data_IF_379824845901
#
_entry.id   IF_379824845901
#
_cell.length_a   1.000
_cell.length_b   1.000
_cell.length_c   1.000
_cell.angle_alpha   90.00
_cell.angle_beta   90.00
_cell.angle_gamma   90.00
#
_symmetry.space_group_name_H-M   'P 1'
#
loop_
_entity.id
_entity.type
_entity.pdbx_description
1 polymer ?
#
# COMPACT_ATOMS: atom_id res chain seq x y z
N UNK A 1 2.09 -1.92 2.57
CA UNK A 1 0.80 -1.41 2.16
C UNK A 1 0.81 -1.24 0.39
N UNK A 2 0.24 -1.19 0.01
CA UNK A 2 0.18 -0.62 -1.87
C UNK A 2 -1.34 -0.19 -2.11
N UNK A 3 -1.33 0.62 -2.80
CA UNK A 3 -2.74 1.35 -2.99
C UNK A 3 -3.49 0.38 -4.12
N UNK A 4 -4.75 0.73 -4.41
CA UNK A 4 -5.17 -0.45 -5.19
C UNK A 4 -4.65 -0.22 -7.04
N UNK A 5 -4.67 1.49 -7.07
CA UNK A 5 -4.17 1.72 -8.58
C UNK A 5 -2.74 1.24 -8.65
N UNK A 6 -2.01 0.90 -8.14
CA UNK A 6 -0.58 0.61 -7.97
C UNK A 6 -0.79 -0.63 -8.01
N UNK A 7 -1.31 -1.54 -7.42
CA UNK A 7 -1.19 -3.01 -7.67
C UNK A 7 -1.77 -3.44 -8.81
N UNK A 8 -2.73 -2.54 -9.25
CA UNK A 8 -3.23 -3.03 -10.96
C UNK A 8 -2.73 -2.24 -11.74
N UNK A 9 -1.89 -1.60 -11.77
CA UNK A 9 -0.69 -0.95 -12.95
C UNK A 9 0.27 -1.89 -12.46
N UNK A 10 1.01 -2.61 -11.68
CA UNK A 10 2.04 -3.16 -11.89
C UNK A 10 1.92 -4.91 -12.20
N UNK A 11 0.56 -5.27 -11.70
CA UNK A 11 0.03 -6.19 -11.66
C UNK A 11 0.41 -6.71 -13.30
N UNK A 12 -0.62 -5.71 -14.05
CA UNK A 12 -0.40 -5.86 -15.52
C UNK A 12 0.92 -5.46 -16.33
N UNK A 13 1.87 -5.04 -15.70
CA UNK A 13 2.86 -4.40 -16.16
C UNK A 13 4.08 -5.77 -15.91
N UNK A 14 4.07 -6.54 -15.06
CA UNK A 14 4.43 -7.79 -14.84
C UNK A 14 4.29 -8.86 -15.72
N UNK A 15 2.54 -8.96 -15.83
CA UNK A 15 2.02 -9.99 -16.92
C UNK A 15 2.71 -9.21 -18.21
N UNK A 16 2.53 -8.48 -18.89
CA UNK A 16 3.34 -7.69 -19.80
C UNK A 16 4.91 -7.65 -20.73
N UNK A 17 5.99 -7.82 -19.16
CA UNK A 17 6.97 -8.00 -19.34
C UNK A 17 7.77 -9.20 -20.02
N UNK A 18 8.34 -9.14 -20.98
CA UNK A 18 9.05 -10.14 -21.79
C UNK A 18 9.70 -10.92 -20.56
N UNK A 19 9.44 -12.13 -21.18
CA UNK A 19 9.94 -13.26 -20.95
C UNK A 19 11.04 -12.98 -20.01
N UNK A 20 11.97 -13.18 -21.25
CA UNK A 20 13.62 -12.98 -21.22
C UNK A 20 14.13 -11.67 -19.55
N UNK A 21 13.29 -11.07 -19.49
CA UNK A 21 13.58 -10.20 -18.65
C UNK A 21 13.51 -10.08 -17.23
N UNK A 22 12.38 -11.14 -16.78
CA UNK A 22 11.96 -11.94 -15.68
C UNK A 22 12.80 -12.83 -14.54
N UNK A 23 13.70 -12.50 -14.00
CA UNK A 23 14.46 -13.42 -13.27
C UNK A 23 14.21 -14.04 -12.50
N UNK A 24 13.15 -14.11 -11.92
CA UNK A 24 12.00 -14.52 -10.78
C UNK A 24 10.75 -15.32 -11.28
N UNK A 25 10.51 -16.80 -11.84
CA UNK A 25 9.67 -17.48 -12.50
C UNK A 25 8.99 -17.77 -11.30
N UNK A 26 8.48 -17.00 -9.98
CA UNK A 26 8.12 -17.61 -8.82
C UNK A 26 7.08 -15.83 -8.24
N UNK A 27 7.17 -15.57 -6.97
CA UNK A 27 6.35 -15.13 -6.34
C UNK A 27 7.76 -13.63 -6.12
N UNK A 28 7.47 -12.19 -7.14
CA UNK A 28 7.94 -11.38 -6.64
C UNK A 28 7.28 -10.55 -5.63
N UNK A 29 8.25 -9.91 -4.37
CA UNK A 29 7.78 -8.73 -3.21
C UNK A 29 7.48 -7.75 -4.10
N UNK A 30 6.63 -7.21 -3.89
CA UNK A 30 5.93 -5.86 -4.31
C UNK A 30 5.77 -4.76 -3.15
N UNK A 31 6.84 -4.01 -2.76
CA UNK A 31 6.77 -3.25 -1.54
C UNK A 31 5.73 -2.02 -2.23
N UNK A 32 5.02 -1.49 -1.57
CA UNK A 32 4.68 0.02 -1.32
C UNK A 32 4.77 1.01 -0.38
N UNK A 33 3.97 1.03 0.76
CA UNK A 33 3.92 2.04 1.16
C UNK A 33 3.78 1.09 2.68
N UNK A 34 4.81 1.83 4.09
CA UNK A 34 5.07 0.71 5.13
C UNK A 34 4.67 2.15 6.07
N UNK A 35 3.74 2.46 7.22
CA UNK A 35 3.03 2.69 7.74
C UNK A 35 2.41 2.10 9.20
N UNK A 36 2.30 2.84 10.35
CA UNK A 36 1.82 2.24 11.59
C UNK A 36 0.55 2.90 11.33
N UNK A 37 -0.91 2.46 12.00
CA UNK A 37 -1.59 2.82 12.45
C UNK A 37 -1.82 4.53 13.08
N UNK A 38 -0.73 4.78 13.85
CA UNK A 38 -0.56 6.03 14.63
C UNK A 38 -0.35 7.02 13.20
N UNK A 39 0.95 6.89 12.16
CA UNK A 39 1.41 7.68 11.30
C UNK A 39 -0.11 7.64 9.92
N UNK A 40 -0.69 6.65 9.82
CA UNK A 40 -1.73 6.87 9.51
C UNK A 40 -2.94 7.97 10.44
N UNK A 41 -3.32 7.82 11.08
CA UNK A 41 -4.35 8.66 12.00
C UNK A 41 -3.52 10.13 12.36
N UNK A 42 -2.61 10.10 12.26
CA UNK A 42 -2.04 11.57 11.77
C UNK A 42 -2.41 12.09 10.41
N UNK A 43 -1.63 11.41 9.64
CA UNK A 43 -2.08 11.98 8.57
C UNK A 43 -4.08 11.93 8.24
N UNK A 44 -4.52 11.37 8.72
CA UNK A 44 -6.11 11.63 8.77
C UNK A 44 -6.18 13.18 9.09
N UNK A 45 -5.87 13.47 10.67
CA UNK A 45 -6.05 14.30 11.28
C UNK A 45 -5.58 15.97 10.51
N UNK A 46 -4.88 15.61 9.35
CA UNK A 46 -4.69 16.78 8.82
C UNK A 46 -5.72 17.44 7.87
N UNK A 47 -6.27 16.57 7.43
CA UNK A 47 -8.02 16.93 6.81
C UNK A 47 -9.21 17.01 7.45
N UNK A 48 -9.02 16.47 8.84
CA UNK A 48 -9.73 16.39 9.53
C UNK A 48 -9.14 16.33 10.76
N UNK A 49 -9.58 17.83 11.68
CA UNK A 49 -8.47 18.29 12.96
C UNK A 49 -9.04 17.08 14.19
N UNK A 50 -10.71 16.87 14.04
CA UNK A 50 -11.42 16.18 15.25
C UNK A 50 -11.04 14.60 15.06
N UNK A 51 -10.75 13.87 13.99
CA UNK A 51 -10.57 12.82 14.23
C UNK A 51 -9.96 12.26 14.93
N UNK A 52 -10.30 10.94 15.71
CA UNK A 52 -9.39 10.55 17.25
C UNK A 52 -9.51 8.91 16.49
N UNK A 53 -8.72 8.66 17.25
CA UNK A 53 -8.37 6.70 17.41
C UNK A 53 -8.17 6.26 18.70
N UNK A 54 -8.72 5.15 18.96
CA UNK A 54 -8.81 4.39 19.97
C UNK A 54 -7.96 3.06 19.66
N UNK A 55 -6.90 2.56 19.85
CA UNK A 55 -6.32 0.91 20.30
C UNK A 55 -6.65 0.30 21.11
N UNK A 56 -7.30 -1.07 20.52
CA UNK A 56 -7.96 -1.97 21.42
C UNK A 56 -7.30 -3.45 20.08
N UNK A 57 -6.53 -3.21 20.65
CA UNK A 57 -5.79 -5.09 19.48
C UNK A 57 -6.31 -5.92 20.22
N UNK A 58 -6.92 -7.18 19.29
CA UNK A 58 -7.37 -8.25 19.24
C UNK A 58 -6.17 -9.11 18.72
N UNK A 59 -6.60 -10.59 18.42
CA UNK A 59 -6.01 -11.61 17.59
C UNK A 59 -5.31 -11.23 16.45
N UNK A 60 -5.49 -10.58 16.09
CA UNK A 60 -5.16 -9.99 14.66
C UNK A 60 -3.64 -9.09 15.07
N UNK A 61 -3.60 -8.81 15.94
CA UNK A 61 -2.23 -8.29 16.29
C UNK A 61 -1.38 -9.21 16.05
N UNK A 62 -1.40 -10.79 17.02
CA UNK A 62 -0.38 -11.59 16.51
C UNK A 62 -0.44 -12.12 15.44
N UNK A 63 -1.24 -12.36 14.46
CA UNK A 63 -0.66 -12.04 13.01
C UNK A 63 -0.29 -10.61 12.23
N UNK A 64 -0.48 -9.98 12.53
CA UNK A 64 0.62 -8.53 12.28
C UNK A 64 2.12 -8.70 12.33
N UNK A 65 2.16 -8.73 13.59
CA UNK A 65 3.47 -9.23 14.51
C UNK A 65 4.38 -10.48 14.04
N UNK A 66 3.65 -11.27 13.06
CA UNK A 66 4.09 -11.91 12.51
C UNK A 66 4.50 -12.26 10.96
N UNK A 67 4.42 -10.92 10.61
CA UNK A 67 4.45 -10.33 9.66
C UNK A 67 6.46 -9.43 9.29
N UNK A 68 6.96 -9.67 8.41
CA UNK A 68 7.46 -8.28 8.05
C UNK A 68 7.30 -7.09 7.82
N UNK A 69 8.07 -6.07 8.21
CA UNK A 69 7.32 -4.56 8.86
C UNK A 69 7.70 -4.26 7.08
N UNK A 70 8.55 -4.42 6.12
CA UNK A 70 8.57 -3.87 5.39
C UNK A 70 9.15 -5.17 4.49
N UNK A 71 9.36 -4.92 3.22
CA UNK A 71 9.54 -6.18 2.03
C UNK A 71 10.89 -5.65 0.90
N UNK A 72 12.37 -6.17 0.42
CA UNK A 72 12.58 -5.55 -0.50
C UNK A 72 12.04 -6.21 -1.57
N UNK A 73 12.01 -4.73 -2.55
CA UNK A 73 11.12 -5.39 -3.74
C UNK A 73 12.71 -4.81 -5.19
N UNK A 74 13.79 -4.83 -4.52
CA UNK A 74 14.79 -4.67 -5.55
C UNK A 74 14.76 -5.16 -7.04
N UNK A 75 14.11 -6.90 -7.11
CA UNK A 75 14.38 -7.64 -8.02
C UNK A 75 13.39 -6.96 -9.02
N UNK A 76 11.63 -6.75 -8.11
CA UNK A 76 10.90 -6.42 -9.02
C UNK A 76 10.88 -5.12 -9.97
N UNK A 77 11.61 -4.37 -9.20
CA UNK A 77 11.77 -2.65 -9.55
C UNK A 77 13.28 -2.84 -10.99
N UNK A 78 14.52 -3.68 -10.44
CA UNK A 78 15.38 -4.33 -11.81
C UNK A 78 14.44 -4.94 -12.69
N UNK A 79 13.58 -6.12 -12.85
CA UNK A 79 13.45 -6.77 -13.98
C UNK A 79 12.27 -5.83 -15.00
N UNK A 80 11.43 -5.44 -14.23
CA UNK A 80 9.94 -4.53 -14.54
C UNK A 80 9.87 -3.58 -14.37
N UNK A 81 10.75 -2.91 -13.38
CA UNK A 81 10.50 -1.50 -13.28
C UNK A 81 9.09 -1.33 -12.20
N UNK A 82 9.06 -2.16 -11.55
CA UNK A 82 8.10 -1.90 -10.00
C UNK A 82 8.20 -0.51 -9.76
N UNK A 83 6.79 0.29 -9.84
CA UNK A 83 6.59 1.49 -9.29
C UNK A 83 5.34 2.03 -7.80
N UNK A 84 6.02 2.77 -7.24
CA UNK A 84 4.82 3.04 -6.18
C UNK A 84 4.54 4.28 -6.63
N UNK A 85 3.23 5.11 -7.04
CA UNK A 85 3.06 6.17 -7.04
C UNK A 85 2.15 7.14 -5.86
N UNK A 86 1.54 6.01 -5.05
CA UNK A 86 0.76 6.82 -4.50
C UNK A 86 2.02 6.41 -2.73
N UNK A 87 2.17 7.79 -1.82
CA UNK A 87 2.37 7.62 -1.06
C UNK A 87 1.38 7.77 -0.01
N UNK A 88 1.81 8.32 1.20
CA UNK A 88 0.47 7.96 2.50
C UNK A 88 -0.02 9.27 2.72
N UNK A 89 0.33 10.53 1.79
CA UNK A 89 -0.60 12.07 1.92
C UNK A 89 -1.32 11.14 0.66
N UNK A 90 -0.97 11.27 -0.32
CA UNK A 90 -1.93 11.24 -1.62
C UNK A 90 -2.73 9.66 -1.58
N UNK A 91 -2.45 8.80 -0.62
CA UNK A 91 -3.66 7.53 -0.76
C UNK A 91 -4.39 8.16 0.78
N UNK A 92 -4.00 9.16 1.38
CA UNK A 92 -4.88 9.50 2.45
C UNK A 92 -6.04 10.24 1.62
N UNK A 93 -5.53 11.31 1.04
CA UNK A 93 -6.09 12.14 0.22
C UNK A 93 -7.42 11.67 -0.58
N UNK A 94 -7.07 10.51 -1.56
CA UNK A 94 -7.96 10.19 -2.43
C UNK A 94 -9.31 9.31 -1.82
N UNK A 95 -8.47 8.65 -0.79
CA UNK A 95 -9.55 7.63 0.09
C UNK A 95 -10.64 8.49 0.72
N UNK A 96 -10.25 9.60 1.59
CA UNK A 96 -11.37 10.51 1.90
C UNK A 96 -11.96 11.29 0.78
N UNK A 97 -11.83 11.56 0.18
CA UNK A 97 -12.56 12.28 -1.41
C UNK A 97 -13.35 11.14 -1.65
N UNK A 98 -13.38 9.52 -1.86
CA UNK A 98 -13.58 8.90 -2.71
C UNK A 98 -14.69 8.44 -1.65
N UNK A 99 -14.53 7.80 -0.19
CA UNK A 99 -15.18 7.48 1.28
C UNK A 99 -16.50 8.48 1.10
N UNK A 100 -15.42 9.48 1.05
CA UNK A 100 -16.91 10.85 1.38
C UNK A 100 -17.98 10.50 0.20
N UNK A 101 -17.84 10.61 -0.52
CA UNK A 101 -18.54 10.57 -2.04
C UNK A 101 -19.78 8.95 -1.77
N UNK A 102 -19.19 8.38 -1.50
CA UNK A 102 -19.82 6.99 -1.10
C UNK A 102 -21.00 7.10 0.02
N UNK A 103 -20.43 7.79 0.81
CA UNK A 103 -21.59 7.98 2.09
C UNK A 103 -22.32 8.87 1.60
N UNK A 104 -22.15 9.83 0.82
CA UNK A 104 -22.99 10.95 0.45
C UNK A 104 -24.30 10.53 -0.40
N UNK A 105 -24.07 9.31 -1.13
CA UNK A 105 -24.88 8.52 -2.30
C UNK A 105 -26.01 7.58 -1.92
#
# INVERSE_FOLDING_TARGET
MMFMDDAIKNTIKLMQTDADKLSIRSSYNMAGISFTPEELAEEIKKHIPEFTISYKPDFRQAIADSWPASIDDSVAKKDWGLETIYDIQKMTKVMLEETEKKLKA
#
